data_IF_741688220893
#
_entry.id   IF_741688220893
#
_cell.length_a   1.000
_cell.length_b   1.000
_cell.length_c   1.000
_cell.angle_alpha   90.00
_cell.angle_beta   90.00
_cell.angle_gamma   90.00
#
_symmetry.space_group_name_H-M   'P 1'
#
loop_
_entity.id
_entity.type
_entity.pdbx_description
1 polymer ?
#
# COMPACT_ATOMS: atom_id res chain seq x y z
N UNK A 1 20.08 61.15 -6.29
CA UNK A 1 21.31 60.01 -5.55
C UNK A 1 20.11 58.84 -5.26
N UNK A 2 20.57 57.59 -5.36
CA UNK A 2 19.88 56.31 -4.82
C UNK A 2 19.18 56.56 -3.72
N UNK A 3 19.38 57.72 -3.05
CA UNK A 3 18.60 57.91 -1.15
C UNK A 3 17.47 58.55 -0.84
N UNK A 4 16.49 59.01 -2.34
CA UNK A 4 15.48 59.50 -1.78
C UNK A 4 14.58 58.60 -1.28
N UNK A 5 14.53 57.87 -0.01
CA UNK A 5 13.78 56.89 0.65
C UNK A 5 12.23 57.94 0.51
N UNK A 6 11.47 57.50 -0.46
CA UNK A 6 10.62 57.72 -0.37
C UNK A 6 9.41 56.71 0.30
N UNK A 7 8.19 57.69 0.97
CA UNK A 7 7.44 56.51 2.00
C UNK A 7 6.34 55.72 1.88
N UNK A 8 6.27 54.66 1.63
CA UNK A 8 5.87 53.95 1.23
C UNK A 8 4.02 53.86 1.35
N UNK A 9 3.53 54.72 0.16
CA UNK A 9 1.71 54.77 0.79
C UNK A 9 1.38 53.79 1.52
N UNK A 10 0.32 54.23 2.55
CA UNK A 10 -0.41 53.59 3.07
C UNK A 10 -1.35 53.00 2.26
N UNK A 11 -1.45 51.53 2.44
CA UNK A 11 -2.54 50.89 1.22
C UNK A 11 -3.73 50.77 1.89
N UNK A 12 -4.78 51.58 1.48
CA UNK A 12 -5.79 51.68 1.71
C UNK A 12 -6.68 50.56 1.46
N UNK A 13 -6.86 49.61 2.47
CA UNK A 13 -7.74 48.35 3.05
C UNK A 13 -6.52 47.21 1.85
N UNK A 14 -5.83 47.01 3.53
CA UNK A 14 -4.77 45.87 3.18
C UNK A 14 -5.67 44.76 2.93
N UNK A 15 -5.04 43.69 2.15
CA UNK A 15 -5.49 42.59 2.01
C UNK A 15 -5.71 41.83 3.26
N UNK A 16 -6.42 41.00 3.58
CA UNK A 16 -7.08 40.40 4.57
C UNK A 16 -5.89 39.71 5.11
N UNK A 17 -5.62 39.12 6.82
CA UNK A 17 -4.97 37.95 7.25
C UNK A 17 -4.47 36.80 6.56
N UNK A 18 -3.28 36.41 6.12
CA UNK A 18 -3.33 35.10 5.21
C UNK A 18 -3.49 34.31 5.99
N UNK A 19 -4.70 33.00 6.18
CA UNK A 19 -5.34 31.99 6.93
C UNK A 19 -6.67 32.11 6.38
N UNK A 20 -6.92 30.82 6.69
CA UNK A 20 -8.48 30.86 6.84
C UNK A 20 -9.10 31.67 7.75
N UNK A 21 -10.15 32.59 7.05
CA UNK A 21 -11.20 33.47 7.95
C UNK A 21 -11.55 32.75 8.91
N UNK A 22 -11.91 33.53 9.90
CA UNK A 22 -12.57 32.90 11.28
C UNK A 22 -14.01 32.65 10.82
N UNK A 23 -14.59 31.13 11.28
CA UNK A 23 -15.79 30.37 10.38
C UNK A 23 -15.42 29.60 9.11
N UNK A 24 -14.18 29.52 8.98
CA UNK A 24 -13.85 28.49 7.86
C UNK A 24 -13.88 27.17 8.17
N UNK A 25 -14.78 25.84 7.50
CA UNK A 25 -15.01 24.86 7.78
C UNK A 25 -13.73 24.11 7.93
N UNK A 26 -13.45 23.47 8.92
CA UNK A 26 -12.58 22.43 8.89
C UNK A 26 -12.28 21.40 7.89
N UNK A 27 -11.31 21.15 7.07
CA UNK A 27 -11.15 20.16 6.47
C UNK A 27 -10.85 18.83 7.20
N UNK A 28 -11.41 18.68 8.40
CA UNK A 28 -11.02 17.06 9.24
C UNK A 28 -11.23 16.03 8.16
N UNK A 29 -10.24 15.23 7.80
CA UNK A 29 -10.44 13.79 7.22
C UNK A 29 -11.23 13.59 8.17
N UNK A 30 -12.58 13.07 6.88
CA UNK A 30 -14.00 12.05 7.45
C UNK A 30 -12.73 10.79 7.04
N UNK A 31 -12.57 9.95 8.18
CA UNK A 31 -12.10 8.61 8.15
C UNK A 31 -13.50 7.29 7.06
N UNK A 32 -13.09 6.92 6.46
CA UNK A 32 -14.16 5.62 6.14
C UNK A 32 -14.28 4.78 6.94
N UNK A 33 -15.13 3.92 6.64
CA UNK A 33 -15.37 3.24 7.50
C UNK A 33 -14.41 1.70 7.58
N UNK A 34 -14.06 1.36 8.74
CA UNK A 34 -12.85 0.22 9.22
C UNK A 34 -13.17 -1.24 8.91
N UNK A 35 -12.01 -1.69 8.31
CA UNK A 35 -12.33 -2.98 7.52
C UNK A 35 -12.34 -4.03 8.94
N UNK A 36 -12.24 -3.55 10.23
CA UNK A 36 -11.91 -4.54 10.99
C UNK A 36 -12.07 -3.52 12.43
N UNK A 37 -13.08 -3.84 13.37
CA UNK A 37 -13.22 -3.22 14.89
C UNK A 37 -12.81 -4.19 15.54
N UNK A 38 -11.49 -3.91 16.90
CA UNK A 38 -11.05 -4.56 17.61
C UNK A 38 -11.84 -4.44 19.22
N UNK A 39 -12.10 -4.58 19.67
CA UNK A 39 -12.46 -4.27 20.86
C UNK A 39 -11.50 -4.62 22.29
N UNK A 40 -10.89 -3.91 22.95
CA UNK A 40 -9.66 -3.87 23.50
C UNK A 40 -10.48 -3.22 25.54
N UNK A 41 -10.25 -4.31 26.16
CA UNK A 41 -10.70 -4.38 27.39
C UNK A 41 -9.49 -4.68 27.89
N UNK A 42 -9.05 -4.36 29.31
CA UNK A 42 -8.22 -4.55 30.96
C UNK A 42 -8.92 -4.83 31.86
N UNK A 43 -8.68 -6.42 32.50
CA UNK A 43 -8.97 -7.04 33.63
C UNK A 43 -8.57 -6.33 34.80
N UNK A 44 -7.47 -6.33 34.82
CA UNK A 44 -6.60 -5.36 36.04
C UNK A 44 -6.04 -4.15 35.60
N UNK A 45 -6.00 -2.89 37.09
CA UNK A 45 -5.21 -2.30 36.94
C UNK A 45 -3.79 -2.12 36.78
N UNK A 46 -2.97 -1.37 35.97
CA UNK A 46 -1.47 -1.83 35.75
C UNK A 46 -0.73 -1.35 36.81
N UNK A 47 -1.09 -0.61 37.67
CA UNK A 47 -0.56 0.23 38.69
C UNK A 47 -0.74 -0.68 39.81
N UNK A 48 -1.94 -1.33 40.62
CA UNK A 48 -2.65 -2.17 41.41
C UNK A 48 -2.44 -3.32 41.81
N UNK A 49 -2.82 -3.91 40.27
CA UNK A 49 -3.44 -5.00 40.06
C UNK A 49 -4.95 -5.67 40.37
N UNK A 50 -5.68 -4.09 40.92
CA UNK A 50 -6.82 -4.42 41.29
C UNK A 50 -7.92 -4.98 40.41
N UNK A 51 -8.99 -5.80 40.25
CA UNK A 51 -10.00 -5.91 38.97
C UNK A 51 -11.15 -4.39 38.90
N UNK A 52 -10.68 -4.55 37.16
CA UNK A 52 -11.42 -3.61 36.81
C UNK A 52 -13.14 -4.10 36.52
N UNK A 53 -13.72 -2.86 37.18
CA UNK A 53 -15.33 -3.53 36.07
C UNK A 53 -15.45 -2.88 34.99
N UNK A 54 -17.05 -2.73 34.72
CA UNK A 54 -17.76 -2.10 33.48
C UNK A 54 -16.97 -1.17 33.37
N UNK A 55 -16.76 -0.75 31.62
CA UNK A 55 -15.70 0.62 31.28
C UNK A 55 -16.99 2.01 31.46
N UNK A 56 -16.25 3.22 31.63
CA UNK A 56 -17.10 4.03 31.93
C UNK A 56 -17.30 5.23 30.37
N UNK A 57 -16.04 4.48 29.68
CA UNK A 57 -16.30 5.54 28.19
C UNK A 57 -15.81 4.74 27.39
N UNK A 58 -15.67 4.63 25.89
CA UNK A 58 -15.23 3.89 25.09
C UNK A 58 -14.37 5.10 24.21
N UNK A 59 -13.61 5.19 23.62
CA UNK A 59 -12.58 5.93 23.07
C UNK A 59 -12.29 5.54 21.51
N UNK A 60 -12.47 5.68 20.31
CA UNK A 60 -12.18 5.07 19.07
C UNK A 60 -11.05 5.74 18.75
N UNK A 61 -10.04 4.72 18.08
CA UNK A 61 -8.85 5.35 17.38
C UNK A 61 -8.84 4.39 16.72
N UNK A 62 -8.91 4.89 15.04
CA UNK A 62 -8.87 4.55 14.38
C UNK A 62 -7.31 4.41 12.84
N UNK A 63 -6.72 3.02 13.04
CA UNK A 63 -5.19 3.56 12.56
C UNK A 63 -5.28 3.27 11.16
N UNK A 64 -4.93 3.61 10.06
CA UNK A 64 -4.94 3.62 8.39
C UNK A 64 -2.93 2.56 8.78
N UNK A 65 -3.37 1.39 8.34
CA UNK A 65 -2.01 0.78 8.21
C UNK A 65 -1.79 -0.68 7.00
N UNK A 66 -0.92 -1.08 6.48
CA UNK A 66 -0.70 -1.67 5.19
C UNK A 66 -0.17 -3.23 5.91
N UNK A 67 -1.28 -4.26 5.30
CA UNK A 67 -0.75 -5.48 6.09
C UNK A 67 0.51 -6.32 5.78
N UNK A 68 0.98 -6.70 6.54
CA UNK A 68 2.43 -7.32 5.84
C UNK A 68 2.30 -7.69 4.68
N UNK A 69 3.60 -7.56 4.08
CA UNK A 69 3.60 -7.86 2.66
C UNK A 69 3.20 -8.94 1.89
N UNK A 70 2.64 -9.39 1.29
CA UNK A 70 2.30 -10.88 0.85
C UNK A 70 3.34 -11.44 0.56
N UNK A 71 3.50 -12.59 0.76
CA UNK A 71 4.53 -13.49 0.45
C UNK A 71 4.47 -13.96 -1.29
N UNK A 72 4.89 -14.18 -1.91
CA UNK A 72 4.67 -14.71 -3.74
C UNK A 72 4.68 -16.43 -3.23
N UNK A 73 3.53 -16.45 -4.17
CA UNK A 73 3.28 -18.33 -4.18
C UNK A 73 3.88 -18.45 -5.44
N UNK A 74 4.88 -19.76 -4.94
CA UNK A 74 5.13 -20.52 -6.10
C UNK A 74 4.69 -21.74 -6.11
N UNK A 75 4.23 -21.55 -7.56
CA UNK A 75 3.13 -22.15 -7.81
C UNK A 75 4.21 -24.22 -9.18
N UNK A 76 4.33 -24.74 -8.54
CA UNK A 76 4.60 -26.21 -9.82
C UNK A 76 3.62 -26.34 -10.61
N UNK A 77 3.74 -26.90 -11.79
CA UNK A 77 3.04 -27.61 -12.18
C UNK A 77 3.18 -29.08 -13.16
N UNK A 78 2.96 -30.57 -12.97
CA UNK A 78 3.62 -31.16 -13.31
C UNK A 78 2.69 -31.63 -14.69
N UNK A 79 2.98 -31.53 -15.43
CA UNK A 79 2.46 -31.35 -17.02
C UNK A 79 2.45 -32.41 -17.79
N UNK A 80 2.25 -33.62 -17.36
CA UNK A 80 2.01 -34.89 -18.03
C UNK A 80 2.37 -34.64 -19.91
N UNK A 81 2.87 -35.65 -20.50
CA UNK A 81 2.85 -35.17 -21.92
C UNK A 81 2.85 -36.66 -22.25
N UNK A 82 1.94 -37.07 -23.16
CA UNK A 82 1.43 -38.47 -23.67
C UNK A 82 1.70 -38.37 -25.33
N UNK A 83 2.06 -39.44 -25.63
CA UNK A 83 2.53 -39.90 -27.41
C UNK A 83 0.82 -40.65 -27.57
N UNK A 84 0.38 -39.66 -28.12
CA UNK A 84 -0.79 -40.37 -28.74
C UNK A 84 -0.28 -42.35 -29.77
N UNK A 85 -1.22 -42.78 -29.30
CA UNK A 85 -0.48 -44.35 -29.55
C UNK A 85 -1.26 -44.57 -31.71
N UNK A 86 -2.38 -44.06 -31.80
CA UNK A 86 -2.73 -43.79 -33.46
C UNK A 86 -1.71 -42.99 -34.33
N UNK A 87 -1.25 -41.59 -34.10
CA UNK A 87 -0.56 -41.14 -34.64
C UNK A 87 0.92 -40.53 -34.16
N UNK A 88 1.25 -40.95 -33.06
CA UNK A 88 3.05 -40.67 -32.44
C UNK A 88 2.40 -39.75 -32.22
N UNK A 89 1.74 -38.39 -32.08
CA UNK A 89 1.64 -37.20 -32.01
C UNK A 89 2.42 -36.53 -30.47
N UNK A 90 2.74 -36.11 -29.78
CA UNK A 90 3.22 -35.70 -28.22
C UNK A 90 1.77 -34.70 -28.01
N UNK A 91 1.07 -35.04 -27.03
CA UNK A 91 0.25 -34.08 -26.38
C UNK A 91 0.20 -33.71 -24.95
N UNK A 92 0.56 -32.70 -24.56
CA UNK A 92 1.34 -32.20 -23.81
C UNK A 92 -0.07 -30.85 -22.82
N UNK A 93 -0.26 -31.96 -21.24
CA UNK A 93 -1.62 -31.28 -20.67
C UNK A 93 -1.27 -29.79 -20.19
N UNK A 94 -2.44 -29.22 -20.34
CA UNK A 94 -2.41 -27.74 -20.47
C UNK A 94 -3.33 -27.57 -18.84
N UNK A 95 -2.75 -26.31 -18.13
CA UNK A 95 -3.67 -25.42 -17.33
C UNK A 95 -3.88 -24.23 -17.52
N UNK A 96 -5.06 -23.63 -17.13
CA UNK A 96 -5.70 -22.37 -16.97
C UNK A 96 -4.87 -21.44 -16.53
N UNK A 97 -4.30 -21.51 -15.14
CA UNK A 97 -3.56 -20.75 -14.33
C UNK A 97 -1.89 -20.99 -14.86
N UNK A 98 -1.58 -21.76 -16.03
CA UNK A 98 -0.05 -22.32 -15.83
C UNK A 98 -0.16 -21.33 -17.20
N UNK A 99 0.91 -20.44 -17.59
CA UNK A 99 1.52 -19.86 -18.55
C UNK A 99 1.94 -20.66 -19.59
N UNK A 100 1.64 -20.13 -21.27
CA UNK A 100 2.40 -21.28 -22.24
C UNK A 100 3.83 -20.96 -22.32
N UNK A 101 4.13 -19.65 -21.88
CA UNK A 101 5.34 -18.68 -22.10
C UNK A 101 5.71 -18.17 -20.91
N UNK A 102 6.91 -18.33 -20.76
CA UNK A 102 7.74 -17.66 -19.20
C UNK A 102 7.33 -18.55 -18.17
N UNK A 103 7.79 -18.03 -17.22
CA UNK A 103 7.70 -18.36 -15.65
C UNK A 103 7.11 -17.40 -14.60
N UNK A 104 6.52 -16.59 -15.32
CA UNK A 104 6.15 -15.25 -14.32
C UNK A 104 4.43 -15.29 -14.16
N UNK A 105 3.95 -15.65 -13.60
CA UNK A 105 1.87 -15.55 -13.04
C UNK A 105 1.96 -13.98 -13.60
N UNK A 106 0.36 -13.69 -14.34
CA UNK A 106 -0.16 -12.56 -14.42
C UNK A 106 -0.06 -11.35 -13.60
N UNK A 107 -0.12 -11.87 -12.41
CA UNK A 107 -0.42 -10.79 -11.16
C UNK A 107 1.51 -10.60 -10.77
N UNK A 108 2.55 -11.09 -11.20
CA UNK A 108 3.44 -11.09 -10.79
C UNK A 108 4.33 -9.62 -11.70
N UNK A 109 3.85 -10.52 -13.21
CA UNK A 109 3.79 -9.05 -13.95
C UNK A 109 3.62 -7.53 -14.13
N UNK A 110 2.18 -8.00 -13.69
CA UNK A 110 1.54 -6.48 -13.24
C UNK A 110 2.06 -5.86 -12.15
N UNK A 111 2.37 -6.60 -10.85
CA UNK A 111 3.15 -6.18 -9.83
C UNK A 111 4.97 -5.69 -10.51
N UNK A 112 5.48 -5.77 -11.08
CA UNK A 112 6.58 -5.48 -12.16
C UNK A 112 6.14 -4.33 -13.10
N UNK A 113 5.62 -4.66 -13.73
CA UNK A 113 5.12 -3.48 -14.37
C UNK A 113 4.48 -2.33 -13.74
N UNK A 114 3.98 -2.22 -12.96
CA UNK A 114 4.04 -1.03 -12.16
C UNK A 114 4.95 -0.20 -11.90
N UNK A 115 5.98 -1.49 -10.81
CA UNK A 115 7.04 -0.77 -10.53
C UNK A 115 7.98 0.32 -11.15
N UNK A 116 8.21 -0.18 -12.59
CA UNK A 116 9.29 0.15 -14.01
C UNK A 116 8.32 0.84 -14.17
N UNK A 117 7.06 1.16 -14.84
CA UNK A 117 6.62 2.24 -15.64
C UNK A 117 5.59 3.09 -14.84
N UNK A 118 5.14 2.65 -14.11
CA UNK A 118 4.09 3.88 -13.09
C UNK A 118 5.05 4.81 -12.71
N UNK A 119 6.13 3.33 -11.29
CA UNK A 119 7.07 4.39 -10.69
C UNK A 119 8.16 4.37 -11.33
N UNK A 120 8.35 4.74 -12.38
CA UNK A 120 9.45 4.88 -13.20
C UNK A 120 11.24 4.07 -12.76
N UNK A 121 10.66 2.89 -12.33
CA UNK A 121 11.72 2.08 -11.27
C UNK A 121 12.71 1.32 -12.36
N UNK A 122 14.29 1.89 -12.44
CA UNK A 122 15.34 1.44 -12.46
C UNK A 122 15.35 -0.37 -12.77
N UNK A 123 15.06 -1.07 -13.18
CA UNK A 123 15.07 -2.49 -13.24
C UNK A 123 16.02 -3.22 -11.96
N UNK A 124 17.20 -2.71 -11.86
CA UNK A 124 18.06 -3.19 -10.44
C UNK A 124 17.64 -2.91 -9.29
N UNK A 125 16.67 -1.52 -9.22
CA UNK A 125 15.84 -0.90 -7.95
C UNK A 125 14.70 -1.71 -7.53
N UNK A 126 13.82 -2.18 -9.15
CA UNK A 126 12.75 -3.32 -8.80
C UNK A 126 12.96 -4.62 -8.70
N UNK A 127 14.08 -5.16 -8.90
CA UNK A 127 15.12 -6.58 -7.95
C UNK A 127 15.36 -6.22 -6.92
N UNK A 128 15.89 -5.22 -6.50
CA UNK A 128 16.27 -5.17 -5.12
C UNK A 128 15.06 -4.50 -4.22
N UNK A 129 13.98 -4.03 -4.32
CA UNK A 129 12.85 -4.25 -4.07
C UNK A 129 12.13 -5.28 -3.89
N UNK A 130 12.20 -5.96 -4.30
CA UNK A 130 11.18 -7.41 -5.04
C UNK A 130 12.13 -8.59 -4.45
N UNK A 131 13.58 -8.38 -3.80
CA UNK A 131 14.13 -9.00 -2.84
C UNK A 131 13.45 -9.02 -1.55
N UNK A 132 13.92 -7.41 -1.30
CA UNK A 132 13.74 -6.79 -0.01
C UNK A 132 12.31 -7.24 0.57
N UNK A 133 11.14 -6.82 -0.16
CA UNK A 133 9.83 -6.93 0.22
C UNK A 133 8.84 -8.20 -0.09
N UNK A 134 9.45 -9.22 -0.86
CA UNK A 134 8.91 -9.93 -1.46
C UNK A 134 9.65 -11.55 -1.52
N UNK A 135 11.23 -11.43 -0.64
CA UNK A 135 12.08 -12.45 -0.72
C UNK A 135 11.74 -13.14 -2.32
N UNK A 136 11.52 -11.95 -3.35
CA UNK A 136 12.10 -13.10 -4.55
C UNK A 136 12.96 -12.35 -5.33
N UNK A 137 13.97 -13.15 -5.87
CA UNK A 137 15.21 -13.06 -6.23
C UNK A 137 14.89 -13.54 -8.29
N UNK A 138 14.75 -12.19 -9.10
CA UNK A 138 14.75 -12.22 -10.31
C UNK A 138 16.15 -12.40 -10.40
N UNK A 139 16.91 -13.56 -11.12
CA UNK A 139 17.70 -13.83 -11.72
C UNK A 139 17.92 -13.26 -13.28
N UNK A 140 18.17 -12.61 -13.86
CA UNK A 140 18.43 -12.39 -15.11
C UNK A 140 19.81 -13.03 -15.44
#
# INVERSE_FOLDING_TARGET
PPSLQTFKPKVINPPGKRGAPKGHKGATRIHSEPDEIIHVSEDKCPKCSNDLGSPIRVEKKTIFDIPPPQKIKITEFDLDVYKCNSCGIEVKSKHIDCPQTGDMGIYLLNYITMLKYNLRGVIRRVQEFLVTNNNLNLSV
#
